data_IF_793071080830
#
_entry.id   IF_793071080830
#
_cell.length_a   1.000
_cell.length_b   1.000
_cell.length_c   1.000
_cell.angle_alpha   90.00
_cell.angle_beta   90.00
_cell.angle_gamma   90.00
#
_symmetry.space_group_name_H-M   'P 1'
#
loop_
_entity.id
_entity.type
_entity.pdbx_description
1 polymer ?
#
# COMPACT_ATOMS: atom_id res chain seq x y z
N UNK A 1 9.59 1.09 1.35
CA UNK A 1 8.09 -0.17 0.68
C UNK A 1 7.79 0.11 -0.11
N UNK A 2 7.20 1.06 -0.86
CA UNK A 2 6.64 1.51 -2.23
C UNK A 2 7.95 1.58 -3.03
N UNK A 3 8.73 2.60 -2.96
CA UNK A 3 9.42 2.51 -3.81
C UNK A 3 10.77 1.42 -4.09
N UNK A 4 10.56 0.20 -3.17
CA UNK A 4 11.88 -0.98 -3.23
C UNK A 4 10.68 -2.28 -4.16
N UNK A 5 9.61 -2.06 -3.99
CA UNK A 5 8.37 -2.67 -4.39
C UNK A 5 8.48 -2.37 -5.67
N UNK A 6 9.04 -0.93 -6.02
CA UNK A 6 8.91 -0.15 -7.44
C UNK A 6 9.92 -0.61 -8.43
N UNK A 7 11.60 -0.79 -8.35
CA UNK A 7 12.52 -1.27 -8.65
C UNK A 7 11.69 -2.74 -9.03
N UNK A 8 11.32 -3.74 -8.39
CA UNK A 8 11.02 -5.31 -8.76
C UNK A 8 10.38 -5.54 -9.96
N UNK A 9 9.26 -4.34 -9.83
CA UNK A 9 7.50 -4.65 -10.79
C UNK A 9 8.31 -3.76 -11.89
N UNK A 10 9.06 -3.44 -12.42
CA UNK A 10 9.23 -2.79 -13.61
C UNK A 10 8.99 -2.96 -14.93
N UNK A 11 7.98 -3.81 -15.23
CA UNK A 11 7.73 -4.17 -16.61
C UNK A 11 6.12 -3.68 -16.65
N UNK A 12 5.27 -3.01 -15.88
CA UNK A 12 4.21 -3.01 -16.00
C UNK A 12 3.37 -1.34 -14.67
N UNK A 13 4.40 -0.72 -14.97
CA UNK A 13 4.17 0.42 -13.61
C UNK A 13 2.60 1.42 -13.91
N UNK A 14 1.92 1.45 -15.02
CA UNK A 14 1.22 2.23 -15.37
C UNK A 14 -0.05 1.77 -15.18
N UNK A 15 -0.05 0.40 -15.07
CA UNK A 15 -1.30 -0.47 -14.49
C UNK A 15 -1.33 -0.81 -12.70
N UNK A 16 -0.06 -0.55 -12.41
CA UNK A 16 0.29 -0.93 -10.97
C UNK A 16 0.37 0.98 -10.56
N UNK A 17 0.73 2.05 -10.48
CA UNK A 17 0.93 3.03 -10.13
C UNK A 17 -0.60 3.44 -9.47
N UNK A 18 -1.47 3.34 -9.64
CA UNK A 18 -3.03 3.46 -9.71
C UNK A 18 -3.47 2.28 -8.12
N UNK A 19 -2.90 1.44 -8.30
CA UNK A 19 -3.08 0.31 -7.34
C UNK A 19 -1.87 0.04 -6.13
N UNK A 20 -1.13 0.92 -6.33
CA UNK A 20 -0.21 1.50 -5.35
C UNK A 20 -0.65 2.95 -4.35
N UNK A 21 -0.92 3.62 -5.13
CA UNK A 21 -1.79 4.76 -4.64
C UNK A 21 -3.29 4.68 -3.77
N UNK A 22 -3.90 3.99 -4.44
CA UNK A 22 -5.23 3.81 -3.74
C UNK A 22 -4.53 2.81 -2.25
N UNK A 23 -3.82 2.21 -2.16
CA UNK A 23 -3.17 1.18 -0.99
C UNK A 23 -2.49 2.20 -0.25
N UNK A 24 -2.06 3.26 -0.84
CA UNK A 24 -1.24 4.05 0.05
C UNK A 24 -2.61 4.53 0.64
N UNK A 25 -3.41 5.67 0.07
CA UNK A 25 -4.22 6.21 0.70
C UNK A 25 -4.96 5.43 1.76
N UNK A 26 -5.10 4.47 1.31
CA UNK A 26 -6.07 3.80 2.44
C UNK A 26 -5.73 2.79 3.45
N UNK A 27 -4.43 2.83 3.92
CA UNK A 27 -3.68 2.05 4.42
C UNK A 27 -3.40 2.80 5.86
N UNK A 28 -3.72 1.98 6.91
CA UNK A 28 -4.07 2.81 7.99
C UNK A 28 -2.35 3.26 8.44
N UNK A 29 -1.96 4.70 8.49
CA UNK A 29 -0.78 5.10 8.39
C UNK A 29 -0.25 5.02 10.07
N UNK A 30 0.80 5.12 10.65
CA UNK A 30 0.59 4.58 11.88
C UNK A 30 1.30 5.91 12.75
N UNK A 31 2.20 6.56 12.01
CA UNK A 31 2.13 8.03 12.52
C UNK A 31 0.82 9.00 13.17
N UNK A 32 -0.07 9.26 12.09
CA UNK A 32 -1.58 9.71 12.22
C UNK A 32 -2.24 9.05 12.45
N UNK A 33 -2.12 7.14 12.52
CA UNK A 33 -3.23 6.42 13.33
C UNK A 33 -4.55 6.68 12.82
N UNK A 34 -4.47 6.91 11.63
CA UNK A 34 -5.59 6.84 10.50
C UNK A 34 -5.07 6.56 8.85
N UNK A 35 -5.86 6.56 8.02
CA UNK A 35 -5.50 6.49 6.66
C UNK A 35 -5.46 7.91 6.22
N UNK A 36 -4.75 8.09 5.06
CA UNK A 36 -4.81 9.72 4.78
C UNK A 36 -6.33 10.25 3.84
N UNK A 37 -7.15 8.73 3.21
CA UNK A 37 -8.14 9.10 2.74
C UNK A 37 -9.23 9.71 3.99
N UNK A 38 -8.99 8.37 4.71
CA UNK A 38 -10.58 9.03 5.91
C UNK A 38 -9.91 10.05 6.75
N UNK A 39 -8.64 10.61 6.93
CA UNK A 39 -8.68 12.09 7.28
C UNK A 39 -8.84 12.94 6.27
N UNK A 40 -8.76 12.78 5.00
CA UNK A 40 -9.16 14.08 4.20
C UNK A 40 -10.52 14.10 3.92
N UNK A 41 -11.48 12.83 3.69
CA UNK A 41 -12.78 12.60 3.44
C UNK A 41 -13.80 12.64 4.66
N UNK A 42 -13.39 12.58 6.14
CA UNK A 42 -13.73 11.87 6.77
C UNK A 42 -14.71 10.51 6.87
N UNK A 43 -14.14 9.49 5.57
CA UNK A 43 -15.40 8.45 5.50
C UNK A 43 -13.88 7.73 5.11
N UNK A 44 -14.48 6.15 5.15
CA UNK A 44 -13.68 4.98 4.31
C UNK A 44 -13.35 4.95 3.34
N UNK A 45 -12.43 4.68 2.91
CA UNK A 45 -12.70 4.18 1.10
C UNK A 45 -13.58 3.10 0.49
N UNK A 46 -14.35 3.72 -0.56
CA UNK A 46 -15.39 2.42 -1.21
C UNK A 46 -14.23 2.32 -2.50
N UNK A 47 -13.41 0.82 -2.50
CA UNK A 47 -12.51 0.39 -3.60
C UNK A 47 -13.63 0.26 -4.90
N UNK A 48 -13.35 0.33 -6.27
CA UNK A 48 -13.76 0.98 -7.10
C UNK A 48 -14.60 -0.30 -7.47
N UNK A 49 -15.83 -0.10 -8.15
CA UNK A 49 -16.42 -1.75 -8.34
C UNK A 49 -15.69 -2.59 -9.56
N UNK A 50 -15.02 -1.54 -10.14
CA UNK A 50 -14.35 -2.08 -11.78
C UNK A 50 -12.95 -2.82 -11.17
N UNK A 51 -12.00 -2.72 -10.51
CA UNK A 51 -11.26 -3.07 -10.02
C UNK A 51 -11.55 -4.31 -9.22
N UNK A 52 -11.22 -5.84 -9.85
CA UNK A 52 -11.59 -6.62 -8.94
C UNK A 52 -10.99 -6.82 -7.74
N UNK A 53 -11.85 -6.85 -6.75
CA UNK A 53 -11.35 -7.54 -5.07
C UNK A 53 -10.39 -8.12 -5.07
N UNK A 54 -10.03 -8.97 -6.12
CA UNK A 54 -8.94 -10.42 -6.08
C UNK A 54 -7.46 -9.43 -6.22
N UNK A 55 -7.37 -8.67 -7.23
CA UNK A 55 -6.25 -7.90 -7.04
C UNK A 55 -5.56 -6.77 -6.32
N UNK A 56 -7.03 -6.26 -5.82
CA UNK A 56 -6.85 -5.51 -4.12
C UNK A 56 -6.75 -5.88 -3.13
N UNK A 57 -6.90 -7.62 -2.63
CA UNK A 57 -6.32 -8.39 -2.61
C UNK A 57 -4.60 -9.17 -2.40
N UNK A 58 -4.98 -9.17 -3.74
CA UNK A 58 -3.23 -9.78 -3.94
C UNK A 58 -2.41 -8.62 -3.73
N UNK A 59 -2.79 -7.48 -4.24
CA UNK A 59 -1.95 -6.04 -4.01
C UNK A 59 -1.16 -5.81 -2.06
N UNK A 60 -2.69 -6.14 -1.36
CA UNK A 60 -2.38 -5.70 -0.46
C UNK A 60 -1.79 -7.19 0.27
N UNK A 61 -2.32 -8.32 0.05
CA UNK A 61 -0.99 -9.35 0.35
C UNK A 61 0.32 -9.59 -0.07
N UNK A 62 0.53 -8.90 -1.21
CA UNK A 62 2.12 -8.77 -1.51
C UNK A 62 2.82 -7.20 -0.58
N UNK A 63 2.12 -6.54 0.06
CA UNK A 63 2.51 -5.36 0.47
C UNK A 63 2.76 -6.33 1.67
N UNK A 64 1.78 -6.47 2.17
CA UNK A 64 2.33 -7.55 3.81
C UNK A 64 3.49 -8.40 3.61
N UNK A 65 3.27 -9.19 2.61
CA UNK A 65 4.24 -9.89 2.25
C UNK A 65 5.80 -9.30 2.41
N UNK A 66 5.76 -8.05 0.90
CA UNK A 66 6.90 -7.51 1.27
C UNK A 66 7.16 -6.83 2.54
N UNK A 67 6.33 -6.20 3.32
CA UNK A 67 6.72 -5.48 4.74
C UNK A 67 7.36 -6.30 5.62
N UNK A 68 7.13 -7.27 5.54
CA UNK A 68 7.25 -9.11 6.75
C UNK A 68 8.52 -9.76 6.36
N UNK A 69 8.99 -9.83 5.20
CA UNK A 69 10.46 -9.67 4.53
C UNK A 69 11.40 -8.75 4.89
N UNK A 70 10.86 -7.59 4.55
CA UNK A 70 11.82 -6.53 4.73
C UNK A 70 11.99 -5.70 6.32
N UNK A 71 10.99 -6.83 6.85
CA UNK A 71 10.40 -5.94 8.36
C UNK A 71 12.25 -6.32 9.16
N UNK A 72 13.11 -6.34 8.54
CA UNK A 72 14.70 -6.50 9.39
C UNK A 72 14.41 -5.55 9.98
N UNK A 73 14.56 -5.90 11.50
CA UNK A 73 14.50 -4.96 12.37
C UNK A 73 15.54 -3.38 12.28
N UNK A 74 15.34 -2.51 12.30
CA UNK A 74 16.04 -1.01 11.68
C UNK A 74 16.50 -1.30 13.13
N UNK A 75 17.36 -1.79 14.30
CA UNK A 75 18.11 -1.30 15.27
C UNK A 75 18.51 0.13 15.27
N UNK A 76 18.24 0.99 15.52
CA UNK A 76 19.03 2.11 15.83
C UNK A 76 19.91 2.05 17.04
N UNK A 77 21.27 1.52 16.57
CA UNK A 77 22.14 2.21 17.03
C UNK A 77 21.72 3.37 18.14
N UNK A 78 21.74 3.62 19.22
CA UNK A 78 21.72 4.67 20.43
C UNK A 78 23.27 4.71 21.09
#
# INVERSE_FOLDING_TARGET
MLRSCALEWTSNWDDYICLVEFAYNNSLHASIKCAPFEMLYGRKCRAPICWDQEKLKEARTRQKSYADKHHRALEFQT
#
